data_IF_753281387977
#
_entry.id   IF_753281387977
#
_cell.length_a   1.000
_cell.length_b   1.000
_cell.length_c   1.000
_cell.angle_alpha   90.00
_cell.angle_beta   90.00
_cell.angle_gamma   90.00
#
_symmetry.space_group_name_H-M   'P 1'
#
loop_
_entity.id
_entity.type
_entity.pdbx_description
1 polymer ?
#
# COMPACT_ATOMS: atom_id res chain seq x y z
N UNK A 1 -1.79 -21.10 2.03
CA UNK A 1 -2.66 -20.07 1.25
C UNK A 1 -2.12 -18.82 1.27
N UNK A 2 -1.89 -17.81 0.35
CA UNK A 2 -1.76 -16.54 0.21
C UNK A 2 -2.64 -15.64 1.13
N UNK A 3 -2.40 -15.12 2.33
CA UNK A 3 -3.35 -13.91 2.70
C UNK A 3 -2.56 -12.65 3.09
N UNK A 4 -2.42 -11.88 1.83
CA UNK A 4 -2.46 -9.89 2.27
C UNK A 4 -3.63 -9.65 2.62
N UNK A 5 -2.92 -8.78 3.58
CA UNK A 5 -3.84 -7.14 3.84
C UNK A 5 -4.70 -6.85 3.20
N UNK A 6 -4.15 -5.81 2.23
CA UNK A 6 -4.31 -5.50 1.27
C UNK A 6 -3.91 -6.07 -0.16
N UNK A 7 -4.97 -5.95 -1.11
CA UNK A 7 -4.97 -6.62 -2.73
C UNK A 7 -5.48 -5.30 -3.20
N UNK A 8 -4.81 -4.75 -4.55
CA UNK A 8 -5.26 -4.07 -5.54
C UNK A 8 -4.63 -4.40 -7.18
N UNK A 9 -5.15 -4.47 -8.36
CA UNK A 9 -5.23 -4.65 -9.63
C UNK A 9 -5.75 -3.69 -10.43
N UNK A 10 -4.69 -3.37 -11.15
CA UNK A 10 -4.96 -2.14 -12.48
C UNK A 10 -4.60 -2.72 -13.78
N UNK A 11 -5.50 -2.62 -15.42
CA UNK A 11 -5.74 -3.22 -15.93
C UNK A 11 -5.62 -1.92 -16.82
N UNK A 12 -4.21 -1.14 -17.77
CA UNK A 12 -4.13 -0.43 -18.40
C UNK A 12 -4.66 -0.85 -20.17
N UNK A 13 -5.88 0.31 -20.39
CA UNK A 13 -6.12 0.14 -21.76
C UNK A 13 -4.83 -0.23 -22.84
N UNK A 14 -5.48 -0.92 -23.65
CA UNK A 14 -4.49 -1.09 -24.80
C UNK A 14 -3.97 0.12 -25.62
N UNK A 15 -2.38 0.08 -25.68
CA UNK A 15 -1.52 1.40 -26.15
C UNK A 15 -0.52 0.13 -27.48
N UNK A 16 -0.52 1.41 -28.53
CA UNK A 16 0.23 0.12 -29.71
C UNK A 16 1.83 0.88 -29.44
N UNK A 17 2.92 0.30 -29.60
CA UNK A 17 4.42 0.43 -30.21
C UNK A 17 4.71 -0.58 -31.18
N UNK A 18 5.45 0.34 -31.92
CA UNK A 18 5.59 0.19 -33.25
C UNK A 18 5.08 -1.34 -34.05
N UNK A 19 3.37 -0.44 -34.22
CA UNK A 19 3.03 -1.16 -34.70
C UNK A 19 1.99 -2.19 -33.81
N UNK A 20 2.48 -2.74 -32.70
CA UNK A 20 2.24 -4.01 -31.90
C UNK A 20 1.30 -3.52 -31.16
N UNK A 21 -0.05 -4.26 -30.72
CA UNK A 21 -1.14 -3.26 -29.24
C UNK A 21 -0.14 -4.16 -28.49
N UNK A 22 -0.59 -3.62 -27.40
CA UNK A 22 0.04 -4.15 -25.57
C UNK A 22 -0.54 -3.78 -24.83
N UNK A 23 -0.94 -4.24 -23.79
CA UNK A 23 -1.50 -3.99 -22.30
C UNK A 23 -0.64 -5.08 -21.48
N UNK A 24 -0.83 -3.95 -20.18
CA UNK A 24 -0.26 -4.03 -19.08
C UNK A 24 -1.23 -4.23 -17.98
N UNK A 25 -0.84 -5.36 -17.12
CA UNK A 25 -1.56 -5.78 -16.56
C UNK A 25 -0.94 -5.65 -14.95
N UNK A 26 -1.13 -4.76 -14.00
CA UNK A 26 0.09 -4.49 -12.48
C UNK A 26 -0.85 -5.24 -11.46
N UNK A 27 -0.69 -6.08 -10.14
CA UNK A 27 -1.17 -6.18 -8.99
C UNK A 27 -0.26 -5.96 -7.99
N UNK A 28 -0.90 -5.62 -6.92
CA UNK A 28 -0.17 -5.04 -5.70
C UNK A 28 -0.83 -5.94 -4.46
N UNK A 29 0.09 -6.99 -3.69
CA UNK A 29 -0.61 -7.28 -2.36
C UNK A 29 0.19 -7.70 -0.98
N UNK A 30 -0.14 -6.12 -0.32
CA UNK A 30 0.79 -6.04 0.93
C UNK A 30 0.43 -6.84 2.45
N UNK A 31 1.03 -6.38 3.16
CA UNK A 31 1.21 -7.00 4.58
C UNK A 31 0.39 -8.58 4.44
N UNK A 32 -0.10 -8.97 5.88
CA UNK A 32 -0.43 -10.17 5.61
C UNK A 32 0.71 -11.03 6.21
N UNK A 33 0.45 -12.54 5.60
CA UNK A 33 1.37 -13.27 5.35
C UNK A 33 2.68 -13.14 4.54
N UNK A 34 2.21 -12.08 3.55
CA UNK A 34 3.19 -11.41 2.45
C UNK A 34 4.80 -11.28 3.52
N UNK A 35 5.06 -11.12 4.60
CA UNK A 35 6.01 -10.71 5.26
C UNK A 35 6.65 -11.85 6.13
N UNK A 36 5.89 -12.93 6.12
CA UNK A 36 6.48 -14.50 6.18
C UNK A 36 7.36 -14.73 4.64
N UNK A 37 6.57 -14.49 3.83
CA UNK A 37 7.34 -15.44 2.03
C UNK A 37 8.77 -14.23 2.07
N UNK A 38 8.85 -13.33 2.77
CA UNK A 38 9.88 -12.33 2.26
C UNK A 38 11.36 -13.16 3.34
N UNK A 39 11.49 -13.92 4.13
CA UNK A 39 12.11 -14.70 4.89
C UNK A 39 13.47 -13.72 5.36
N UNK A 40 12.84 -12.76 5.97
CA UNK A 40 13.63 -10.86 6.53
C UNK A 40 13.96 -10.66 5.10
N UNK A 41 14.02 -10.78 4.52
CA UNK A 41 14.58 -9.72 3.11
C UNK A 41 13.33 -8.49 3.42
N UNK A 42 13.56 -7.14 3.40
CA UNK A 42 12.33 -5.95 3.54
C UNK A 42 12.01 -5.80 1.88
N UNK A 43 13.12 -6.34 1.50
CA UNK A 43 12.35 -5.71 -0.08
C UNK A 43 11.37 -6.51 -0.61
N UNK A 44 11.16 -5.20 -1.37
CA UNK A 44 9.41 -6.22 -2.18
C UNK A 44 9.72 -7.24 -2.95
N UNK A 45 8.70 -8.53 -3.67
CA UNK A 45 8.80 -9.28 -4.13
C UNK A 45 8.14 -8.91 -5.41
N UNK A 46 9.15 -8.90 -6.12
CA UNK A 46 8.73 -8.53 -7.90
C UNK A 46 8.50 -9.85 -8.66
N UNK A 47 6.90 -10.33 -9.05
CA UNK A 47 6.57 -11.18 -10.01
C UNK A 47 6.88 -10.77 -11.39
N UNK A 48 7.00 -10.74 -12.45
CA UNK A 48 7.40 -10.39 -13.53
C UNK A 48 6.55 -11.45 -15.04
N UNK A 49 5.76 -11.05 -15.40
CA UNK A 49 5.20 -12.33 -16.58
C UNK A 49 5.19 -11.11 -17.97
N UNK A 50 4.89 -12.35 -19.03
CA UNK A 50 4.77 -11.91 -20.11
C UNK A 50 3.63 -13.15 -20.59
N UNK A 51 2.99 -11.88 -21.36
CA UNK A 51 1.57 -13.20 -22.19
C UNK A 51 1.22 -14.54 -20.77
N UNK A 52 1.31 -14.35 -19.62
CA UNK A 52 1.06 -14.90 -18.65
C UNK A 52 1.97 -16.25 -18.21
N UNK A 53 3.22 -16.34 -18.58
CA UNK A 53 4.13 -16.60 -18.68
C UNK A 53 5.28 -16.03 -17.46
N UNK A 54 5.77 -16.62 -16.63
CA UNK A 54 6.84 -15.88 -15.92
C UNK A 54 8.30 -15.85 -16.43
N UNK A 55 8.44 -14.59 -16.11
CA UNK A 55 10.08 -14.45 -16.33
C UNK A 55 10.95 -14.38 -15.10
N UNK A 56 11.74 -15.53 -14.94
CA UNK A 56 12.34 -16.48 -13.43
C UNK A 56 13.89 -16.09 -13.87
N UNK A 57 14.16 -16.05 -14.47
CA UNK A 57 16.18 -14.89 -14.64
C UNK A 57 15.74 -13.73 -15.45
N UNK A 58 17.49 -12.97 -14.67
CA UNK A 58 17.79 -11.66 -15.48
C UNK A 58 16.80 -10.69 -15.24
N UNK A 59 16.32 -10.46 -13.89
CA UNK A 59 15.59 -9.71 -13.13
C UNK A 59 16.20 -8.30 -13.40
N UNK A 60 17.25 -8.05 -12.89
CA UNK A 60 18.22 -6.20 -13.18
C UNK A 60 18.21 -6.25 -14.48
N UNK A 61 17.84 -7.28 -15.59
CA UNK A 61 18.16 -6.33 -17.13
C UNK A 61 16.92 -6.67 -17.60
N UNK A 62 15.28 -6.26 -17.34
CA UNK A 62 14.50 -6.41 -17.31
C UNK A 62 13.83 -5.13 -17.53
N UNK A 63 13.00 -4.84 -18.20
CA UNK A 63 12.30 -3.23 -18.60
C UNK A 63 11.00 -3.52 -17.53
N UNK A 64 10.99 -4.47 -16.89
CA UNK A 64 10.01 -4.49 -16.30
C UNK A 64 10.16 -4.21 -14.90
N UNK A 65 11.58 -4.89 -14.41
CA UNK A 65 12.16 -4.39 -13.14
C UNK A 65 12.81 -2.87 -13.32
N UNK A 66 13.33 -2.37 -14.42
CA UNK A 66 13.52 -1.03 -14.73
C UNK A 66 12.53 -0.07 -14.33
N UNK A 67 10.96 -0.32 -14.92
CA UNK A 67 9.92 0.32 -14.60
C UNK A 67 9.53 0.25 -12.97
N UNK A 68 9.75 -0.40 -12.71
CA UNK A 68 9.42 -0.79 -10.96
C UNK A 68 10.63 0.32 -9.72
N UNK A 69 11.75 0.43 -10.62
CA UNK A 69 12.87 1.12 -10.00
C UNK A 69 12.73 2.55 -10.24
N UNK A 70 12.09 3.13 -11.14
CA UNK A 70 11.99 4.10 -11.36
C UNK A 70 10.79 5.25 -10.86
N UNK A 71 9.92 4.36 -9.94
CA UNK A 71 8.92 4.79 -9.48
C UNK A 71 8.93 4.82 -8.44
N UNK A 72 8.87 6.25 -7.96
CA UNK A 72 9.06 6.94 -6.69
C UNK A 72 8.11 6.39 -5.37
N UNK A 73 8.35 5.05 -4.85
CA UNK A 73 7.16 4.98 -3.81
C UNK A 73 7.32 4.91 -2.51
N UNK A 74 7.82 6.53 -2.43
CA UNK A 74 7.96 7.09 -1.24
C UNK A 74 7.34 7.90 -1.56
N UNK A 75 6.70 8.37 -2.00
CA UNK A 75 5.43 9.04 -2.26
C UNK A 75 4.17 8.33 -2.16
N UNK A 76 3.97 6.88 -1.86
CA UNK A 76 3.09 6.29 -1.65
C UNK A 76 3.10 5.40 -0.19
N UNK A 77 4.37 6.45 0.69
CA UNK A 77 4.37 5.85 2.38
C UNK A 77 4.69 4.75 2.13
N UNK A 78 5.60 4.02 1.24
CA UNK A 78 7.04 2.90 1.23
C UNK A 78 8.53 3.70 1.40
N UNK A 79 9.49 2.87 1.75
CA UNK A 79 10.75 3.14 2.35
C UNK A 79 10.97 2.60 0.76
N UNK A 80 12.15 3.29 0.18
CA UNK A 80 12.97 2.87 -1.19
C UNK A 80 14.47 3.97 -1.55
N UNK A 81 15.43 2.80 -0.95
CA UNK A 81 16.86 2.87 -1.32
C UNK A 81 17.15 3.68 -2.61
N UNK A 82 18.10 4.50 -3.34
CA UNK A 82 17.85 5.18 -4.51
C UNK A 82 18.06 3.95 -5.92
N UNK A 83 17.59 4.10 -6.74
CA UNK A 83 17.57 3.02 -7.65
C UNK A 83 17.26 1.23 -7.53
N UNK A 84 16.59 1.12 -6.06
CA UNK A 84 15.92 -0.49 -5.72
C UNK A 84 14.67 -0.46 -5.76
N UNK A 85 14.19 -1.26 -5.62
CA UNK A 85 12.76 -2.33 -5.26
C UNK A 85 12.35 -1.48 -3.87
N UNK A 86 11.04 -1.72 -3.47
CA UNK A 86 10.66 -0.50 -2.34
C UNK A 86 10.53 -1.54 -1.43
N UNK A 87 11.07 -1.15 -0.21
CA UNK A 87 11.20 -1.99 1.32
C UNK A 87 10.24 -1.99 2.24
N UNK A 88 9.10 -3.23 1.69
CA UNK A 88 7.71 -3.15 2.38
C UNK A 88 7.81 -4.64 2.15
N UNK A 89 6.79 -5.20 3.40
CA UNK A 89 5.98 -6.58 2.89
C UNK A 89 4.71 -6.31 2.10
N UNK A 90 5.47 -6.60 0.89
CA UNK A 90 4.92 -5.94 -0.51
C UNK A 90 5.15 -7.09 -1.79
N UNK A 91 4.05 -7.51 -2.67
CA UNK A 91 4.53 -8.19 -3.70
C UNK A 91 3.79 -7.26 -4.58
N UNK A 92 4.82 -6.88 -5.88
CA UNK A 92 4.53 -6.39 -7.31
C UNK A 92 4.46 -7.54 -7.95
N UNK A 93 3.08 -7.35 -8.74
CA UNK A 93 2.80 -8.29 -10.01
C UNK A 93 2.97 -7.49 -11.20
N UNK A 94 3.54 -7.74 -12.15
CA UNK A 94 3.62 -7.27 -13.66
C UNK A 94 3.59 -8.24 -14.73
N UNK A 95 2.13 -7.92 -15.39
CA UNK A 95 2.11 -8.78 -16.54
C UNK A 95 2.00 -8.05 -17.85
N UNK A 96 2.87 -8.10 -19.06
CA UNK A 96 3.04 -7.09 -20.39
C UNK A 96 2.04 -8.11 -21.28
N UNK A 97 1.58 -8.04 -21.80
CA UNK A 97 0.42 -8.99 -22.78
C UNK A 97 1.02 -8.06 -24.32
N UNK A 98 1.44 -8.84 -25.23
CA UNK A 98 1.46 -8.41 -26.43
C UNK A 98 1.39 -9.55 -27.36
N UNK A 99 0.67 -9.28 -28.33
CA UNK A 99 0.70 -9.96 -29.81
C UNK A 99 2.50 -10.37 -30.51
N UNK A 100 2.98 -9.17 -30.14
CA UNK A 100 4.99 -8.91 -30.17
C UNK A 100 5.61 -8.60 -28.90
N UNK A 101 5.97 -9.69 -28.11
CA UNK A 101 6.32 -9.61 -27.37
C UNK A 101 8.23 -8.99 -27.17
N UNK A 102 8.55 -7.58 -27.02
CA UNK A 102 9.94 -7.50 -27.07
C UNK A 102 11.15 -7.88 -26.13
N UNK A 103 11.40 -9.08 -26.64
CA UNK A 103 12.09 -10.21 -25.93
C UNK A 103 14.06 -9.14 -25.90
N UNK A 104 15.12 -9.02 -24.81
CA UNK A 104 16.42 -8.82 -24.89
C UNK A 104 17.10 -9.55 -25.68
N UNK A 105 16.66 -10.87 -25.29
CA UNK A 105 17.40 -11.99 -25.98
C UNK A 105 16.30 -13.10 -26.41
N UNK A 106 17.05 -14.01 -27.12
CA UNK A 106 16.36 -15.27 -27.64
C UNK A 106 16.05 -16.24 -26.48
N UNK A 107 16.69 -16.67 -25.07
CA UNK A 107 16.54 -16.81 -24.11
C UNK A 107 15.19 -16.35 -23.59
N UNK A 108 13.98 -15.34 -24.06
CA UNK A 108 13.07 -14.98 -23.80
C UNK A 108 12.89 -14.44 -22.16
N UNK A 109 13.81 -14.26 -21.27
CA UNK A 109 13.41 -14.07 -19.83
C UNK A 109 13.60 -12.07 -19.48
N UNK A 110 14.11 -11.78 -20.78
CA UNK A 110 13.67 -10.02 -20.08
C UNK A 110 12.91 -9.18 -21.04
N UNK A 111 12.30 -8.75 -20.53
CA UNK A 111 11.69 -7.78 -21.53
C UNK A 111 12.51 -6.41 -21.61
N UNK A 112 12.77 -6.11 -23.06
CA UNK A 112 14.03 -4.93 -23.70
C UNK A 112 13.18 -3.97 -23.12
N UNK A 113 14.01 -2.66 -22.74
CA UNK A 113 13.81 -1.32 -22.07
C UNK A 113 13.41 -0.19 -23.09
N UNK A 114 12.07 -0.39 -23.40
CA UNK A 114 11.25 0.77 -24.78
C UNK A 114 10.83 1.94 -23.53
N UNK A 115 10.96 2.55 -23.67
CA UNK A 115 10.99 4.08 -23.22
C UNK A 115 9.27 4.47 -23.28
N UNK A 116 8.44 3.91 -23.85
CA UNK A 116 6.86 4.08 -24.29
C UNK A 116 6.53 2.85 -23.21
N UNK A 117 6.91 1.04 -23.16
CA UNK A 117 6.80 -0.02 -22.50
C UNK A 117 7.01 0.57 -20.89
N UNK A 118 8.02 1.32 -20.87
CA UNK A 118 8.44 1.23 -19.40
C UNK A 118 7.69 2.52 -18.72
N UNK A 119 7.29 3.63 -20.11
CA UNK A 119 6.17 4.37 -18.95
C UNK A 119 5.19 4.06 -19.05
N UNK A 120 4.03 3.15 -19.93
CA UNK A 120 2.74 2.30 -19.57
C UNK A 120 2.79 1.56 -18.29
N UNK A 121 4.21 0.60 -17.79
CA UNK A 121 4.08 0.22 -16.56
C UNK A 121 4.22 0.79 -15.56
N UNK A 122 4.93 2.19 -15.56
CA UNK A 122 5.12 3.28 -14.41
C UNK A 122 3.47 3.92 -14.15
N UNK A 123 2.28 3.91 -15.42
CA UNK A 123 1.73 4.32 -14.80
C UNK A 123 0.46 3.49 -14.53
N UNK A 124 0.79 2.32 -14.88
CA UNK A 124 0.14 1.35 -13.92
C UNK A 124 0.09 0.95 -12.68
N UNK A 125 1.60 1.00 -12.45
CA UNK A 125 2.39 0.96 -11.31
C UNK A 125 1.67 2.27 -10.37
N UNK A 126 2.17 3.61 -10.77
CA UNK A 126 1.35 4.93 -9.90
C UNK A 126 0.05 4.95 -9.79
N UNK A 127 -0.86 4.72 -10.47
CA UNK A 127 -2.00 4.34 -9.76
C UNK A 127 -2.14 3.08 -9.21
N UNK A 128 -1.50 1.91 -8.92
CA UNK A 128 -1.99 1.12 -7.83
C UNK A 128 -1.75 1.39 -6.70
N UNK A 129 -0.08 2.13 -6.71
CA UNK A 129 0.39 2.92 -5.55
C UNK A 129 -0.36 3.93 -4.98
N UNK A 130 -1.12 4.84 -5.98
CA UNK A 130 -2.11 5.76 -4.73
C UNK A 130 -2.98 4.90 -4.51
N UNK A 131 -3.89 3.50 -4.49
CA UNK A 131 -5.07 3.00 -4.02
C UNK A 131 -4.31 2.45 -2.76
N UNK A 132 -2.38 1.82 -2.88
CA UNK A 132 -2.07 1.02 -1.81
C UNK A 132 -1.88 2.53 -0.80
N UNK A 133 -1.58 3.55 -1.29
CA UNK A 133 -1.22 4.83 -0.18
C UNK A 133 -2.59 5.40 0.27
N UNK A 134 -3.77 5.09 0.08
CA UNK A 134 -4.95 5.93 0.72
C UNK A 134 -4.86 4.44 1.42
N UNK A 135 -4.66 2.95 0.92
CA UNK A 135 -5.44 2.02 2.39
C UNK A 135 -4.08 1.87 3.46
N UNK A 136 -2.69 2.49 3.44
CA UNK A 136 -1.42 2.49 4.07
C UNK A 136 -2.04 4.17 4.78
N UNK A 137 -2.19 4.96 4.13
CA UNK A 137 -2.75 6.42 5.31
C UNK A 137 -4.15 6.11 6.29
N UNK A 138 -4.96 5.16 6.02
CA UNK A 138 -5.74 4.99 6.53
C UNK A 138 -5.88 3.82 7.70
N UNK A 139 -4.78 2.67 7.93
CA UNK A 139 -4.15 1.78 8.67
C UNK A 139 -3.25 2.75 9.79
N UNK A 140 -2.16 3.99 8.96
CA UNK A 140 -1.95 4.55 9.91
C UNK A 140 -2.31 5.49 11.43
N UNK A 141 -3.55 6.28 10.59
CA UNK A 141 -4.53 7.14 10.80
C UNK A 141 -5.16 6.08 12.07
N UNK A 142 -5.91 4.45 11.62
CA UNK A 142 -6.10 3.75 12.60
C UNK A 142 -5.50 3.65 13.88
N UNK A 143 -4.29 3.05 13.83
CA UNK A 143 -3.24 2.67 14.93
C UNK A 143 -2.84 4.02 15.59
N UNK A 144 -2.64 4.86 15.35
CA UNK A 144 -2.34 6.34 16.42
C UNK A 144 -4.05 6.52 16.74
N UNK A 145 -5.09 6.68 16.42
CA UNK A 145 -6.08 6.63 16.82
C UNK A 145 -6.26 5.59 18.28
N UNK A 146 -5.95 4.46 18.52
CA UNK A 146 -5.80 3.46 18.80
C UNK A 146 -5.03 3.93 20.11
N UNK A 147 -3.82 4.61 19.68
CA UNK A 147 -2.24 4.77 20.54
C UNK A 147 -3.04 5.47 21.58
N UNK A 148 -4.01 6.77 20.92
CA UNK A 148 -4.15 8.19 21.82
C UNK A 148 -5.04 7.00 22.87
N UNK A 149 -6.43 6.56 22.68
CA UNK A 149 -7.26 6.15 23.65
C UNK A 149 -6.66 5.43 24.78
N UNK A 150 -5.37 4.58 24.26
CA UNK A 150 -4.81 3.60 24.89
C UNK A 150 -4.13 4.53 26.22
N UNK A 151 -3.52 6.08 25.98
CA UNK A 151 -3.14 6.56 26.52
C UNK A 151 -4.11 7.40 27.35
N UNK A 152 -5.08 8.00 27.01
CA UNK A 152 -6.09 8.61 27.85
C UNK A 152 -6.64 7.44 28.67
N UNK A 153 -6.94 6.18 28.38
CA UNK A 153 -7.21 5.34 29.25
C UNK A 153 -6.38 4.93 30.73
N UNK A 154 -5.09 4.74 29.78
CA UNK A 154 -3.80 4.63 31.06
C UNK A 154 -3.90 5.66 32.08
N UNK A 155 -4.37 6.86 31.77
CA UNK A 155 -4.40 8.09 32.53
C UNK A 155 -5.60 8.24 33.19
N UNK A 156 -7.04 7.89 32.82
CA UNK A 156 -8.30 8.01 33.38
C UNK A 156 -8.34 7.49 34.37
N UNK A 157 -7.11 6.27 35.07
CA UNK A 157 -7.41 6.09 36.58
C UNK A 157 -7.15 6.97 37.45
N UNK A 158 -5.82 7.77 37.25
CA UNK A 158 -5.25 8.68 38.24
C UNK A 158 -6.07 9.85 37.91
N UNK A 159 -6.30 10.68 37.06
CA UNK A 159 -7.19 11.41 36.90
C UNK A 159 -8.91 11.34 37.26
N UNK A 160 -9.53 9.86 37.37
CA UNK A 160 -10.89 10.39 38.05
C UNK A 160 -10.52 10.43 40.15
N UNK A 161 -9.15 9.82 40.21
CA UNK A 161 -9.13 9.56 41.26
C UNK A 161 -8.62 11.46 41.88
N UNK A 162 -8.45 12.18 40.92
CA UNK A 162 -8.21 13.29 41.46
C UNK A 162 -9.47 14.63 41.11
N UNK A 163 -10.29 14.10 40.12
CA UNK A 163 -11.44 14.67 40.12
C UNK A 163 -12.81 14.09 41.23
N UNK A 164 -12.20 13.17 41.68
CA UNK A 164 -13.03 12.25 42.85
C UNK A 164 -12.71 13.13 44.23
N UNK A 165 -12.23 12.99 44.68
CA UNK A 165 -11.27 14.47 45.46
C UNK A 165 -11.95 15.70 45.08
N UNK A 166 -11.58 16.05 43.97
CA UNK A 166 -12.64 17.93 43.95
C UNK A 166 -13.92 18.07 44.00
N UNK A 167 -14.71 16.59 43.51
CA UNK A 167 -16.34 16.79 43.43
C UNK A 167 -16.75 16.42 44.81
N UNK A 168 -15.96 15.52 45.11
CA UNK A 168 -16.50 14.75 46.51
C UNK A 168 -17.62 13.26 46.08
N UNK A 169 -17.63 12.80 44.31
CA UNK A 169 -17.96 11.97 43.77
C UNK A 169 -17.19 10.18 43.82
N UNK A 170 -17.99 9.12 43.88
CA UNK A 170 -17.16 8.36 43.55
C UNK A 170 -16.32 8.32 42.51
N UNK A 171 -15.07 7.51 42.69
CA UNK A 171 -14.13 7.85 41.62
C UNK A 171 -14.31 6.49 40.12
N UNK A 172 -15.56 5.69 40.62
CA UNK A 172 -15.74 4.43 39.79
C UNK A 172 -17.04 5.26 38.57
N UNK A 173 -17.59 6.05 39.16
CA UNK A 173 -18.85 7.22 38.61
C UNK A 173 -17.82 8.38 37.63
N UNK A 174 -16.98 8.46 38.13
CA UNK A 174 -16.25 10.18 37.28
C UNK A 174 -15.31 8.82 36.01
N UNK A 175 -15.02 7.53 36.52
CA UNK A 175 -13.86 6.87 36.02
C UNK A 175 -14.89 6.86 34.40
N UNK A 176 -15.87 6.00 34.63
CA UNK A 176 -17.66 5.64 33.86
C UNK A 176 -17.51 6.80 32.79
N UNK A 177 -17.64 7.94 33.07
CA UNK A 177 -18.61 9.29 32.90
C UNK A 177 -16.89 9.51 31.87
N UNK A 178 -15.75 9.89 32.00
CA UNK A 178 -14.24 10.43 31.35
C UNK A 178 -14.08 9.02 30.55
N UNK A 179 -14.53 7.70 30.25
CA UNK A 179 -14.56 7.10 29.17
C UNK A 179 -15.80 7.08 28.79
N UNK A 180 -16.80 7.81 28.64
CA UNK A 180 -18.14 7.51 28.28
C UNK A 180 -17.40 8.88 26.95
N UNK A 181 -16.77 9.95 28.25
CA UNK A 181 -16.43 10.80 26.99
C UNK A 181 -15.63 10.83 25.88
N UNK A 182 -14.57 9.95 26.13
CA UNK A 182 -12.96 9.37 25.03
C UNK A 182 -14.06 8.52 24.16
N UNK A 183 -14.91 7.92 24.06
CA UNK A 183 -15.32 7.05 22.95
C UNK A 183 -16.61 8.34 22.29
N UNK A 184 -16.93 8.80 23.04
CA UNK A 184 -18.01 9.59 22.30
C UNK A 184 -16.94 10.65 21.22
N UNK A 185 -15.64 11.11 22.07
CA UNK A 185 -14.76 12.07 21.04
C UNK A 185 -14.03 11.06 19.38
N UNK A 186 -13.78 9.80 20.28
CA UNK A 186 -13.98 9.36 18.85
C UNK A 186 -14.76 8.91 17.62
N UNK A 187 -16.20 9.19 17.94
CA UNK A 187 -17.30 8.73 17.16
C UNK A 187 -17.51 10.24 16.13
N UNK A 188 -17.17 11.72 16.90
CA UNK A 188 -17.30 12.42 16.37
C UNK A 188 -15.85 12.84 15.29
N UNK A 189 -14.91 12.84 16.00
CA UNK A 189 -13.47 12.92 14.88
C UNK A 189 -13.46 11.85 13.84
N UNK A 190 -14.26 10.60 13.82
CA UNK A 190 -14.86 9.70 13.00
C UNK A 190 -15.57 10.06 12.09
N UNK A 191 -16.57 10.52 12.32
CA UNK A 191 -18.11 11.11 11.44
C UNK A 191 -17.21 11.93 10.73
N UNK A 192 -16.61 13.24 10.93
CA UNK A 192 -16.48 14.53 10.03
C UNK A 192 -15.43 14.17 9.72
N UNK A 193 -14.47 13.00 9.68
CA UNK A 193 -13.10 12.68 8.32
C UNK A 193 -13.76 11.91 7.37
N UNK A 194 -14.88 10.96 7.82
CA UNK A 194 -16.06 10.62 6.76
C UNK A 194 -16.61 11.24 6.04
N UNK A 195 -17.24 12.35 6.70
CA UNK A 195 -17.75 13.61 5.19
C UNK A 195 -16.85 13.79 4.62
N UNK A 196 -15.60 14.13 5.24
CA UNK A 196 -14.76 15.21 4.11
C UNK A 196 -13.86 14.08 3.60
N UNK A 197 -13.78 12.73 3.60
CA UNK A 197 -13.36 11.93 2.79
C UNK A 197 -14.71 12.04 1.41
N UNK A 198 -15.89 11.84 1.64
CA UNK A 198 -16.73 11.46 0.75
C UNK A 198 -17.13 12.55 -0.16
N UNK A 199 -16.32 13.97 0.14
CA UNK A 199 -16.98 15.02 -0.39
C UNK A 199 -15.48 15.09 -1.16
N UNK A 200 -14.41 14.68 -1.12
CA UNK A 200 -13.07 14.78 -1.85
C UNK A 200 -13.17 13.24 -3.02
N UNK A 201 -14.27 12.60 -2.64
CA UNK A 201 -13.92 11.27 -3.91
C UNK A 201 -15.07 11.69 -5.21
N UNK A 202 -16.09 12.75 -4.61
CA UNK A 202 -16.84 13.33 -5.72
C UNK A 202 -16.56 14.39 -7.08
N UNK A 203 -15.22 14.67 -6.48
CA UNK A 203 -14.69 16.02 -7.17
C UNK A 203 -13.66 15.04 -8.10
#
# INVERSE_FOLDING_TARGET
MFQPEFVTAVIRKPTVYRGNPFQVQVALAYGGKVAELQQNQQTAILLRFANHTPLLYNQSDCGITRAVEEVDWRNYGLSQPSGSLPQAPLIIFVDFLSVWIPYKSEGKQAIAEYPEIIKEIKLALQEAGRRLAIYLHKKIRGEQLRMRVNIFEAYSNVFSEFVSELTGKDVEYVKKKILELIRKGEYKEGEEKQIKEEVVEVK
#
